data_IF_670341500651
#
_entry.id   IF_670341500651
#
_cell.length_a   1.000
_cell.length_b   1.000
_cell.length_c   1.000
_cell.angle_alpha   90.00
_cell.angle_beta   90.00
_cell.angle_gamma   90.00
#
_symmetry.space_group_name_H-M   'P 1'
#
loop_
_entity.id
_entity.type
_entity.pdbx_description
1 polymer ?
#
# COMPACT_ATOMS: atom_id res chain seq x y z
N UNK A 1 8.56 4.55 -13.96
CA UNK A 1 7.89 3.25 -13.17
C UNK A 1 7.99 4.27 -11.78
N UNK A 2 6.82 5.29 -11.77
CA UNK A 2 6.82 5.64 -10.29
C UNK A 2 6.58 5.26 -9.38
N UNK A 3 7.00 4.82 -8.49
CA UNK A 3 6.42 3.73 -7.58
C UNK A 3 5.72 4.68 -6.45
N UNK A 4 4.28 4.55 -6.65
CA UNK A 4 3.31 5.13 -6.26
C UNK A 4 3.29 4.25 -4.67
N UNK A 5 3.18 5.14 -3.60
CA UNK A 5 3.98 4.73 -2.03
C UNK A 5 2.09 3.99 -1.87
N UNK A 6 1.94 2.71 -1.86
CA UNK A 6 0.35 2.10 -1.24
C UNK A 6 -0.21 3.42 0.06
N UNK A 7 -1.56 3.31 -0.43
CA UNK A 7 -2.02 3.81 0.69
C UNK A 7 -1.73 3.11 1.87
N UNK A 8 -1.95 3.65 3.59
CA UNK A 8 -1.70 2.57 4.26
C UNK A 8 -2.71 1.88 4.58
N UNK A 9 -3.22 2.37 4.18
CA UNK A 9 -5.14 1.33 4.31
C UNK A 9 -5.27 0.71 2.93
N UNK A 10 -4.63 0.74 1.84
CA UNK A 10 -4.99 0.23 0.63
C UNK A 10 -4.93 -1.35 0.61
N UNK A 11 -5.34 -2.43 -0.18
CA UNK A 11 -5.42 -3.43 -0.11
C UNK A 11 -4.33 -4.70 0.47
N UNK A 12 -4.50 -5.32 1.44
CA UNK A 12 -3.55 -6.35 1.71
C UNK A 12 -2.50 -6.88 0.49
N UNK A 13 -2.94 -7.26 -0.75
CA UNK A 13 -2.69 -8.06 -1.58
C UNK A 13 -1.78 -6.81 -2.69
N UNK A 14 -2.79 -5.99 -2.81
CA UNK A 14 -1.84 -4.93 -4.25
C UNK A 14 -1.95 -3.34 -3.84
N UNK A 15 -2.13 -2.58 -2.61
CA UNK A 15 -2.00 -1.72 -2.17
C UNK A 15 -2.54 -0.69 -2.52
N UNK A 16 -4.04 -1.24 -3.23
CA UNK A 16 -4.93 0.10 -3.97
C UNK A 16 -6.01 0.13 -2.60
N UNK A 17 -6.30 1.81 -3.06
CA UNK A 17 -7.52 2.09 -2.17
C UNK A 17 -8.89 1.26 -2.22
N UNK A 18 -9.83 0.83 -1.39
CA UNK A 18 -11.09 0.27 -1.48
C UNK A 18 -11.45 0.50 -2.81
N UNK A 19 -11.71 1.95 -3.16
CA UNK A 19 -12.50 2.65 -4.61
C UNK A 19 -11.93 2.14 -5.89
N UNK A 20 -10.61 2.06 -5.69
CA UNK A 20 -9.94 1.34 -7.39
C UNK A 20 -9.63 0.08 -7.61
N UNK A 21 -9.67 -0.43 -6.46
CA UNK A 21 -9.04 -2.26 -6.15
C UNK A 21 -10.39 -2.72 -7.35
N UNK A 22 -11.27 -2.73 -7.28
CA UNK A 22 -12.26 -3.74 -7.78
C UNK A 22 -11.61 -4.94 -7.63
N UNK A 23 -12.10 -6.10 -8.87
CA UNK A 23 -10.95 -7.31 -8.29
C UNK A 23 -9.94 -7.29 -9.13
N UNK A 24 -8.95 -7.87 -8.82
CA UNK A 24 -7.58 -7.80 -9.51
C UNK A 24 -6.59 -9.29 -9.22
N UNK A 25 -6.52 -9.80 -9.73
CA UNK A 25 -5.04 -10.89 -10.40
C UNK A 25 -4.20 -10.68 -9.81
N UNK A 26 -3.52 -11.04 -8.89
CA UNK A 26 -1.86 -11.30 -8.24
C UNK A 26 -1.05 -11.89 -8.25
N UNK A 27 0.41 -12.32 -8.86
CA UNK A 27 1.11 -13.61 -8.25
C UNK A 27 1.09 -13.85 -7.09
N UNK A 28 1.13 -14.84 -6.41
CA UNK A 28 1.04 -15.83 -5.17
C UNK A 28 -0.35 -15.48 -3.49
N UNK A 29 -1.34 -14.44 -4.27
CA UNK A 29 -2.95 -14.16 -4.36
C UNK A 29 -3.59 -14.57 -5.07
N UNK A 30 -3.94 -14.55 -6.48
CA UNK A 30 -4.66 -14.96 -7.29
C UNK A 30 -5.37 -14.22 -7.97
N UNK A 31 -7.23 -13.97 -8.13
CA UNK A 31 -7.88 -13.48 -8.05
C UNK A 31 -8.09 -13.33 -6.45
N UNK A 32 -8.34 -12.12 -6.43
CA UNK A 32 -8.88 -11.12 -5.04
C UNK A 32 -9.66 -10.67 -5.41
N UNK A 33 -10.47 -9.75 -4.14
CA UNK A 33 -11.18 -8.75 -3.32
C UNK A 33 -10.56 -7.80 -2.58
N UNK A 34 -11.06 -6.87 -2.93
CA UNK A 34 -10.32 -5.81 -1.34
C UNK A 34 -10.14 -6.94 -0.15
N UNK A 35 -9.07 -6.75 0.33
CA UNK A 35 -8.96 -7.16 1.62
C UNK A 35 -8.12 -6.30 2.33
N UNK A 36 -8.94 -6.19 3.78
CA UNK A 36 -8.30 -5.05 4.34
C UNK A 36 -6.45 -5.21 5.03
N UNK A 37 -5.69 -4.31 4.72
CA UNK A 37 -4.51 -4.52 5.27
C UNK A 37 -4.29 -4.89 6.69
N UNK A 38 -2.90 -5.85 6.89
CA UNK A 38 -3.03 -6.12 8.56
C UNK A 38 -2.40 -4.88 8.93
N UNK A 39 -2.65 -4.87 10.51
CA UNK A 39 -1.55 -3.92 11.23
C UNK A 39 -0.16 -3.73 11.02
N UNK A 40 0.32 -4.85 10.98
CA UNK A 40 1.92 -4.45 10.55
C UNK A 40 2.17 -3.85 9.29
N UNK A 41 1.16 -4.10 8.23
CA UNK A 41 1.43 -3.56 6.98
C UNK A 41 0.84 -2.20 7.13
N UNK A 42 -0.02 -1.59 7.75
CA UNK A 42 -0.21 -0.54 8.13
C UNK A 42 0.87 0.42 8.84
N UNK A 43 1.30 -0.51 10.04
CA UNK A 43 2.50 0.41 10.77
C UNK A 43 3.69 0.73 9.60
N UNK A 44 3.99 -0.32 8.77
CA UNK A 44 5.10 -0.54 8.20
C UNK A 44 5.05 0.37 6.45
N UNK A 45 4.36 0.60 6.22
CA UNK A 45 3.90 1.96 5.13
C UNK A 45 3.86 3.20 5.59
N UNK A 46 3.39 3.50 7.18
CA UNK A 46 3.40 4.78 7.95
C UNK A 46 4.77 5.07 8.29
N UNK A 47 5.58 4.31 8.65
CA UNK A 47 7.05 4.46 8.84
C UNK A 47 7.57 4.68 7.35
N UNK A 48 7.39 4.35 6.19
CA UNK A 48 8.13 4.29 4.96
C UNK A 48 7.59 5.30 4.67
N UNK A 49 5.98 6.07 4.75
CA UNK A 49 6.13 7.32 4.40
C UNK A 49 6.33 8.64 5.36
N UNK A 50 6.53 7.91 6.83
CA UNK A 50 7.59 9.45 6.96
C UNK A 50 8.96 9.44 7.25
N UNK A 51 9.58 7.87 6.81
CA UNK A 51 10.68 8.52 6.30
C UNK A 51 11.08 8.91 5.31
N UNK A 52 9.83 9.09 4.08
CA UNK A 52 9.99 9.97 2.91
C UNK A 52 10.16 11.17 2.67
N UNK A 53 8.81 11.97 4.38
CA UNK A 53 9.11 13.20 4.59
C UNK A 53 10.09 13.32 4.96
N UNK A 54 10.75 12.55 6.21
CA UNK A 54 12.23 13.26 6.94
C UNK A 54 13.14 13.52 5.28
N UNK A 55 13.59 12.94 4.78
CA UNK A 55 13.91 12.54 3.39
C UNK A 55 13.90 13.83 2.92
N UNK A 56 12.50 14.14 2.64
CA UNK A 56 12.03 15.93 1.55
C UNK A 56 12.54 16.91 2.10
N UNK A 57 12.23 16.73 3.19
CA UNK A 57 13.04 18.28 4.14
C UNK A 57 14.53 18.41 4.63
N UNK A 58 15.03 17.92 4.29
CA UNK A 58 16.72 17.82 4.21
C UNK A 58 17.17 17.85 3.07
N UNK A 59 17.76 19.20 2.33
CA UNK A 59 18.38 19.12 1.40
C UNK A 59 19.63 18.56 1.69
#
# INVERSE_FOLDING_TARGET
>A
MTISTPSPNGCRHCGLDLREHMQRWKPGAGRHQWTPPTQDQIKTRMRVRRAARIRKETP
#
